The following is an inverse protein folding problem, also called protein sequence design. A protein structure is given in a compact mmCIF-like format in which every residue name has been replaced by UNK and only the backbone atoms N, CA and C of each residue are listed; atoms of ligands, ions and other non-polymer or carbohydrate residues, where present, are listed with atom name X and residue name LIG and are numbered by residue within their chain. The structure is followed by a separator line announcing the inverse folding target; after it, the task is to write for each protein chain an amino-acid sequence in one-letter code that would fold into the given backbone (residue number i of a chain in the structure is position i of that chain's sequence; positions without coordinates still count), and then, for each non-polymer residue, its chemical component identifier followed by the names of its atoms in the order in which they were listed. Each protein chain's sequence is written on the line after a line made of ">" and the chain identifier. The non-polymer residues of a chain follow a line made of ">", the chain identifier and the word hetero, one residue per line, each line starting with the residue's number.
data_IF_342386554719
#
_entry.id   IF_342386554719
#
_cell.length_a   1.000
_cell.length_b   1.000
_cell.length_c   1.000
_cell.angle_alpha   90.00
_cell.angle_beta   90.00
_cell.angle_gamma   90.00
#
_symmetry.space_group_name_H-M   'P 1'
#
loop_
_entity.id
_entity.type
_entity.pdbx_description
1 polymer ?
#
# COMPACT_ATOMS: atom_id res chain seq x y z
N UNK A 1 0.81 -15.22 18.55
CA UNK A 1 0.77 -14.18 17.54
C UNK A 1 -0.43 -13.35 18.50
N UNK A 2 -0.36 -11.90 18.67
CA UNK A 2 -1.27 -11.70 19.81
C UNK A 2 -2.34 -11.31 18.83
N UNK A 3 -4.07 -11.40 19.05
CA UNK A 3 -5.16 -10.84 18.49
C UNK A 3 -5.18 -9.54 17.97
N UNK A 4 -4.50 -8.43 18.21
CA UNK A 4 -4.76 -7.09 17.48
C UNK A 4 -3.73 -7.07 16.30
N UNK A 5 -2.80 -7.81 16.11
CA UNK A 5 -1.92 -8.20 14.70
C UNK A 5 -2.51 -8.89 13.83
N UNK A 6 -3.06 -9.89 14.42
CA UNK A 6 -4.17 -10.28 13.36
C UNK A 6 -4.72 -9.80 12.66
N UNK A 7 -5.87 -8.63 13.56
CA UNK A 7 -6.59 -7.93 12.94
C UNK A 7 -5.72 -7.47 11.89
N UNK A 8 -4.86 -6.57 12.22
CA UNK A 8 -3.80 -5.56 11.65
C UNK A 8 -3.58 -5.63 10.05
N UNK A 9 -3.25 -7.29 10.00
CA UNK A 9 -2.36 -8.43 9.15
C UNK A 9 -3.40 -8.28 8.10
N UNK A 10 -4.91 -8.04 8.28
CA UNK A 10 -5.91 -8.10 7.59
C UNK A 10 -6.62 -7.07 7.07
N UNK A 11 -6.39 -5.94 7.64
CA UNK A 11 -7.32 -4.58 7.56
C UNK A 11 -6.10 -4.04 6.73
N UNK A 12 -4.62 -4.04 6.51
CA UNK A 12 -3.66 -3.55 5.37
C UNK A 12 -4.52 -3.88 4.12
N UNK A 13 -4.47 -4.89 3.93
CA UNK A 13 -4.49 -5.43 2.47
C UNK A 13 -6.30 -5.46 1.73
N UNK A 14 -7.32 -5.56 3.04
CA UNK A 14 -8.18 -4.83 2.26
C UNK A 14 -8.74 -3.47 2.11
N UNK A 15 -7.98 -2.44 2.92
CA UNK A 15 -8.42 -0.97 2.84
C UNK A 15 -7.34 -0.79 1.35
N UNK A 16 -6.00 -1.06 1.26
CA UNK A 16 -5.45 -1.19 0.24
C UNK A 16 -5.87 -1.68 -1.26
N UNK A 17 -6.94 -2.87 -1.28
CA UNK A 17 -7.75 -3.48 -2.44
C UNK A 17 -9.06 -2.16 -2.58
N UNK A 18 -9.50 -1.54 -1.30
CA UNK A 18 -10.95 -0.66 -1.50
C UNK A 18 -9.99 0.36 -2.17
N UNK A 19 -9.32 1.17 -1.73
CA UNK A 19 -8.27 2.18 -2.20
C UNK A 19 -7.82 1.76 -3.68
N UNK A 20 -7.43 0.73 -4.34
CA UNK A 20 -6.93 0.46 -5.84
C UNK A 20 -8.93 0.87 -6.29
N UNK A 21 -9.60 -0.01 -6.00
CA UNK A 21 -11.25 -0.60 -6.38
C UNK A 21 -11.71 0.89 -6.46
N UNK A 22 -12.00 1.86 -5.65
CA UNK A 22 -12.32 3.11 -5.42
C UNK A 22 -11.72 3.82 -6.53
N UNK A 23 -10.19 3.94 -6.84
CA UNK A 23 -9.14 4.78 -7.33
C UNK A 23 -9.50 4.50 -8.62
N UNK A 24 -9.80 3.41 -9.40
CA UNK A 24 -10.23 3.06 -11.00
C UNK A 24 -11.31 3.44 -11.24
N UNK A 25 -12.67 3.33 -9.83
CA UNK A 25 -13.71 4.03 -10.44
C UNK A 25 -13.60 5.76 -10.43
N UNK A 26 -13.06 6.57 -9.39
CA UNK A 26 -12.97 7.60 -9.61
C UNK A 26 -12.28 7.93 -10.82
N UNK A 27 -11.14 7.38 -11.42
CA UNK A 27 -10.57 7.91 -12.66
C UNK A 27 -11.62 7.40 -13.74
N UNK A 28 -12.35 6.56 -14.06
CA UNK A 28 -13.19 6.02 -14.92
C UNK A 28 -14.40 7.14 -14.88
N UNK A 29 -14.79 7.63 -13.47
CA UNK A 29 -15.79 9.11 -13.38
C UNK A 29 -15.32 10.03 -14.07
N UNK A 30 -14.39 10.81 -13.49
CA UNK A 30 -13.58 11.73 -14.16
C UNK A 30 -13.32 11.62 -15.33
N UNK A 31 -12.90 10.46 -16.25
CA UNK A 31 -13.01 10.46 -17.19
C UNK A 31 -14.28 10.92 -18.12
N UNK A 32 -15.71 10.29 -17.77
CA UNK A 32 -17.07 10.92 -18.68
C UNK A 32 -17.23 11.78 -17.93
N UNK A 33 -16.59 12.52 -16.54
CA UNK A 33 -16.91 14.27 -16.58
C UNK A 33 -16.02 14.69 -17.61
N UNK A 34 -15.68 14.35 -18.75
CA UNK A 34 -14.47 15.53 -19.42
C UNK A 34 -12.75 15.85 -18.92
N UNK A 35 -12.46 15.33 -17.43
CA UNK A 35 -11.79 15.98 -16.68
C UNK A 35 -10.58 15.62 -17.43
N UNK A 36 -10.51 14.98 -18.62
CA UNK A 36 -9.23 14.85 -19.17
C UNK A 36 -9.50 15.04 -20.36
N UNK A 37 -8.35 15.39 -21.15
CA UNK A 37 -8.10 16.19 -22.07
C UNK A 37 -8.15 14.87 -23.07
N UNK A 38 -8.69 14.55 -24.48
CA UNK A 38 -9.10 13.07 -25.11
C UNK A 38 -7.76 13.04 -26.10
N UNK A 39 -7.20 13.77 -26.45
CA UNK A 39 -5.97 13.58 -27.14
C UNK A 39 -4.38 13.47 -26.74
N UNK A 40 -4.69 12.56 -25.19
CA UNK A 40 -3.54 11.87 -24.75
C UNK A 40 -4.05 10.54 -24.45
N UNK A 41 -3.00 9.53 -24.36
CA UNK A 41 -3.05 8.21 -23.55
C UNK A 41 -3.49 8.04 -22.30
N UNK A 42 -5.05 8.65 -22.07
CA UNK A 42 -4.46 9.68 -20.65
C UNK A 42 -5.14 8.60 -19.85
N UNK A 43 -6.03 8.22 -19.70
CA UNK A 43 -6.20 7.09 -19.14
C UNK A 43 -6.27 5.70 -18.30
N UNK A 44 -4.96 5.26 -19.69
CA UNK A 44 -4.48 3.68 -19.38
C UNK A 44 -3.73 3.50 -18.32
N UNK A 45 -2.51 4.80 -18.83
CA UNK A 45 -1.59 4.88 -17.92
C UNK A 45 -1.79 5.31 -16.20
N UNK A 46 -2.53 6.30 -16.07
CA UNK A 46 -3.48 6.08 -14.58
C UNK A 46 -4.34 5.07 -13.85
N UNK A 47 -4.97 4.29 -14.31
CA UNK A 47 -5.40 3.20 -13.98
C UNK A 47 -4.20 2.05 -14.00
N UNK A 48 -3.63 1.74 -14.97
CA UNK A 48 -2.06 0.70 -15.05
C UNK A 48 -1.39 0.93 -13.94
N UNK A 49 -0.90 2.22 -13.28
CA UNK A 49 -0.05 2.40 -12.47
C UNK A 49 -0.94 2.69 -11.44
N UNK A 50 -1.83 2.92 -11.31
CA UNK A 50 -2.70 2.19 -10.05
C UNK A 50 -2.90 1.04 -9.78
N UNK A 51 -3.04 0.18 -10.77
CA UNK A 51 -2.90 -1.22 -10.52
C UNK A 51 -2.05 -2.61 -10.17
N UNK A 52 -0.68 -1.48 -11.14
CA UNK A 52 0.88 -1.79 -10.88
C UNK A 52 0.53 -1.26 -9.28
N UNK A 53 0.75 -0.36 -8.67
CA UNK A 53 1.06 0.42 -7.03
C UNK A 53 0.65 -0.81 -6.39
N UNK A 54 -1.02 -1.25 -6.86
CA UNK A 54 -1.77 -2.15 -6.10
C UNK A 54 -1.07 -3.72 -5.52
N UNK A 55 -0.36 -4.18 -6.59
CA UNK A 55 0.40 -5.56 -6.82
C UNK A 55 1.82 -5.52 -6.56
N UNK A 56 2.23 -4.65 -6.26
CA UNK A 56 3.53 -4.30 -5.89
C UNK A 56 3.14 -4.58 -3.98
N UNK A 57 2.21 -3.65 -4.03
CA UNK A 57 2.14 -3.13 -2.15
C UNK A 57 1.46 -4.70 -1.76
N UNK A 58 0.94 -5.24 -2.73
CA UNK A 58 0.35 -6.38 -1.92
C UNK A 58 1.37 -7.79 -2.26
N UNK A 59 2.50 -7.38 -2.89
CA UNK A 59 3.32 -8.41 -3.05
C UNK A 59 4.16 -8.35 -1.72
N UNK A 60 4.35 -6.97 -2.10
CA UNK A 60 5.81 -6.70 -0.71
C UNK A 60 5.13 -6.48 0.55
N UNK A 61 3.61 -6.45 0.79
CA UNK A 61 3.40 -7.01 2.18
C UNK A 61 3.51 -8.40 2.14
N UNK A 62 2.92 -9.20 1.98
CA UNK A 62 2.99 -10.58 1.83
C UNK A 62 4.39 -11.00 2.03
N UNK A 63 5.42 -10.69 0.89
CA UNK A 63 6.95 -10.97 1.18
C UNK A 63 7.47 -10.31 2.50
N UNK A 64 7.11 -8.81 3.03
CA UNK A 64 7.26 -9.10 4.79
C UNK A 64 6.64 -9.82 5.72
N UNK A 65 5.63 -10.08 5.70
CA UNK A 65 4.82 -10.74 6.28
C UNK A 65 5.92 -12.55 6.11
N UNK A 66 6.19 -13.01 5.12
CA UNK A 66 6.93 -14.69 4.60
C UNK A 66 8.19 -14.15 5.72
N UNK A 67 9.10 -12.95 5.17
CA UNK A 67 10.61 -13.04 5.75
C UNK A 67 10.08 -12.79 7.06
N UNK A 68 9.54 -12.17 8.13
CA UNK A 68 9.53 -12.06 9.52
C UNK A 68 8.72 -13.34 10.54
N UNK A 69 8.30 -14.11 9.39
CA UNK A 69 7.92 -15.92 10.18
C UNK A 69 8.76 -16.19 9.82
N UNK A 70 9.79 -16.68 9.04
CA UNK A 70 11.00 -16.84 8.76
C UNK A 70 12.16 -16.63 9.64
N UNK A 71 11.87 -15.11 9.83
CA UNK A 71 12.59 -14.70 11.13
C UNK A 71 12.67 -15.29 12.18
N UNK A 72 11.32 -15.43 12.90
CA UNK A 72 11.53 -16.45 14.11
C UNK A 72 11.48 -17.23 14.03
N UNK A 73 11.48 -18.31 12.70
CA UNK A 73 11.94 -19.66 13.55
C UNK A 73 12.86 -19.95 13.07
N UNK A 74 14.07 -19.71 12.68
CA UNK A 74 16.05 -19.51 12.36
C UNK A 74 16.29 -18.96 13.55
N UNK A 75 16.91 -18.93 14.40
CA UNK A 75 17.85 -18.24 14.49
C UNK A 75 19.34 -17.09 14.43
N UNK A 76 19.90 -17.98 13.70
CA UNK A 76 21.08 -17.68 12.85
C UNK A 76 20.77 -16.42 12.10
N UNK A 77 19.78 -16.84 10.69
CA UNK A 77 19.51 -15.74 9.67
C UNK A 77 18.53 -14.90 10.08
N UNK A 78 18.25 -14.46 11.48
CA UNK A 78 16.99 -13.62 11.78
C UNK A 78 17.37 -12.18 11.90
N UNK A 79 18.65 -11.83 12.06
CA UNK A 79 19.05 -10.28 11.66
C UNK A 79 18.39 -9.90 10.54
N UNK A 80 19.40 -10.19 9.63
CA UNK A 80 19.56 -10.16 7.79
C UNK A 80 17.90 -10.39 7.36
N UNK A 81 16.91 -11.27 7.99
CA UNK A 81 15.48 -11.55 7.28
C UNK A 81 14.85 -10.05 8.03
N UNK A 82 15.09 -9.95 8.98
CA UNK A 82 14.18 -8.60 9.59
C UNK A 82 14.75 -7.29 9.67
N UNK A 83 16.12 -6.69 8.87
CA UNK A 83 16.73 -5.96 7.79
C UNK A 83 15.93 -5.69 6.95
N UNK A 84 16.09 -6.98 5.59
CA UNK A 84 14.89 -6.93 4.63
C UNK A 84 13.94 -6.89 4.72
N UNK A 85 13.25 -7.40 5.54
CA UNK A 85 11.62 -7.03 6.05
C UNK A 85 11.13 -5.65 6.34
N UNK A 86 11.89 -4.63 7.01
CA UNK A 86 12.05 -3.41 7.27
C UNK A 86 12.32 -2.69 6.00
N UNK A 87 13.15 -3.18 5.42
CA UNK A 87 13.27 -2.17 4.10
C UNK A 87 12.45 -2.18 3.74
N UNK A 88 11.53 -3.63 2.79
CA UNK A 88 10.20 -3.62 2.06
C UNK A 88 9.58 -2.86 2.73
N UNK A 89 9.34 -2.35 4.10
CA UNK A 89 8.52 -1.73 4.77
C UNK A 89 8.53 -0.27 4.39
N UNK A 90 9.74 0.50 4.50
CA UNK A 90 9.94 1.02 4.33
C UNK A 90 9.51 2.13 2.68
N UNK A 91 10.22 0.63 1.71
CA UNK A 91 10.06 1.09 0.29
C UNK A 91 7.96 1.07 -0.05
N UNK A 92 7.80 0.23 0.70
CA UNK A 92 5.82 0.25 0.69
C UNK A 92 5.20 1.42 1.35
N UNK A 93 6.26 2.15 2.18
CA UNK A 93 5.32 3.12 2.63
C UNK A 93 6.00 4.86 1.92
N UNK A 94 7.27 4.38 0.86
CA UNK A 94 7.44 5.79 0.12
C UNK A 94 6.98 5.63 -0.71
N UNK A 95 6.20 4.74 -1.61
CA UNK A 95 5.17 4.47 -2.35
C UNK A 95 4.16 5.10 -2.26
N UNK A 96 3.28 4.35 -0.52
CA UNK A 96 2.33 5.04 -0.67
C UNK A 96 2.07 6.88 -0.57
N UNK A 97 3.62 7.31 0.19
CA UNK A 97 3.29 9.07 -0.02
C UNK A 97 3.91 9.45 -0.89
N UNK A 98 4.46 9.13 -2.07
CA UNK A 98 4.41 9.31 -3.54
C UNK A 98 3.48 9.67 -3.99
N UNK A 99 2.60 8.51 -4.06
CA UNK A 99 1.22 8.91 -4.28
C UNK A 99 0.05 9.50 -3.91
N UNK A 100 0.16 9.93 -2.28
CA UNK A 100 -0.46 10.46 -1.70
C UNK A 100 -0.25 12.14 -2.43
N UNK A 101 1.23 12.45 -3.00
CA UNK A 101 1.31 13.98 -3.30
C UNK A 101 1.19 13.46 -5.11
N UNK A 102 1.06 12.54 -5.55
CA UNK A 102 0.86 12.31 -6.87
C UNK A 102 -0.76 12.94 -7.04
N UNK A 103 -1.58 12.13 -6.13
CA UNK A 103 -2.74 12.65 -6.15
C UNK A 103 -3.20 13.88 -5.28
N UNK A 104 -2.66 14.95 -5.35
CA UNK A 104 -2.94 16.16 -4.31
C UNK A 104 -3.21 16.80 -5.52
N UNK A 105 -3.52 16.52 -6.84
CA UNK A 105 -3.59 17.70 -7.69
C UNK A 105 -4.88 17.92 -7.57
N UNK A 106 -5.41 18.95 -8.50
CA UNK A 106 -7.00 19.41 -8.86
C UNK A 106 -7.65 18.47 -9.16
N UNK A 107 -8.59 17.60 -8.47
CA UNK A 107 -9.69 16.78 -9.19
C UNK A 107 -9.29 15.56 -8.95
N UNK A 108 -8.08 15.10 -8.03
CA UNK A 108 -7.67 13.74 -7.54
C UNK A 108 -7.77 13.87 -6.14
N UNK A 109 -8.26 14.70 -5.21
CA UNK A 109 -7.80 14.80 -3.83
C UNK A 109 -9.07 13.91 -2.67
N UNK A 110 -9.38 13.15 -3.43
CA UNK A 110 -10.15 11.80 -3.13
C UNK A 110 -9.43 10.62 -2.93
N UNK A 111 -8.75 10.72 -4.26
CA UNK A 111 -7.51 9.39 -4.06
C UNK A 111 -6.15 9.92 -2.64
N UNK A 112 -6.04 11.00 -3.13
CA UNK A 112 -5.17 10.91 -2.03
C UNK A 112 -5.22 10.93 -0.69
N UNK A 113 -6.49 10.94 -0.29
CA UNK A 113 -7.00 10.83 1.28
C UNK A 113 -7.12 9.01 1.18
N UNK A 114 -7.66 8.82 0.29
CA UNK A 114 -8.03 7.03 0.32
C UNK A 114 -6.25 6.41 -0.04
N UNK A 115 -5.08 7.17 -0.22
CA UNK A 115 -4.03 6.79 -0.21
C UNK A 115 -3.23 6.95 1.10
N UNK A 116 -4.05 8.06 1.88
CA UNK A 116 -3.96 8.47 3.42
C UNK A 116 -4.37 7.52 4.17
N UNK A 117 -5.19 6.97 4.17
CA UNK A 117 -5.97 6.31 4.87
C UNK A 117 -5.24 4.98 4.89
N UNK A 118 -4.75 4.65 3.62
CA UNK A 118 -4.00 3.31 3.06
C UNK A 118 -2.35 3.60 3.84
N UNK A 119 -2.06 5.03 4.09
CA UNK A 119 -0.80 4.94 4.49
C UNK A 119 -1.16 4.91 5.94
N UNK A 120 -1.81 5.62 6.68
CA UNK A 120 -2.47 5.75 7.75
C UNK A 120 -2.49 3.87 8.91
N UNK A 121 -2.86 2.98 8.13
CA UNK A 121 -3.30 1.63 7.79
C UNK A 121 -1.91 0.67 8.01
N UNK A 122 -1.35 1.19 7.06
CA UNK A 122 -0.23 0.49 7.29
C UNK A 122 0.97 0.73 7.86
N UNK A 123 1.21 1.76 8.81
CA UNK A 123 1.75 2.42 9.66
C UNK A 123 1.23 2.03 11.27
N UNK A 124 0.02 1.76 11.30
CA UNK A 124 -0.53 0.78 12.13
C UNK A 124 -0.01 -0.20 12.32
N UNK A 125 -0.08 -1.19 11.24
CA UNK A 125 0.38 -2.24 11.04
C UNK A 125 1.76 -2.79 11.40
N UNK A 126 2.99 -1.29 11.18
CA UNK A 126 4.15 -1.66 11.24
C UNK A 126 4.49 -1.53 12.85
N UNK A 127 3.66 -0.59 13.19
CA UNK A 127 3.80 -0.60 14.95
C UNK A 127 3.36 -1.54 15.32
N UNK A 128 2.32 -2.07 15.25
CA UNK A 128 1.61 -3.52 15.71
C UNK A 128 3.31 -4.67 15.93
N UNK A 129 4.03 -4.86 14.46
CA UNK A 129 4.67 -6.07 13.77
C UNK A 129 5.77 -5.61 14.78
N UNK A 130 5.85 -4.35 14.88
CA UNK A 130 7.36 -3.79 15.87
C UNK A 130 7.17 -3.96 17.38
N UNK A 131 6.04 -4.04 17.72
CA UNK A 131 5.60 -4.36 18.91
C UNK A 131 5.53 -5.80 19.50
N UNK A 132 5.26 -6.69 18.36
CA UNK A 132 5.64 -8.06 18.80
C UNK A 132 7.10 -8.32 18.89
N UNK A 133 8.36 -7.33 18.31
CA UNK A 133 9.52 -8.94 18.07
C UNK A 133 10.31 -8.09 19.26
N UNK A 134 9.56 -7.43 19.99
CA UNK A 134 10.26 -6.64 21.19
C UNK A 134 9.93 -7.87 22.04
#
# INVERSE_FOLDING_TARGET
>A
MRRAYKLTSYLYPIVLALTSGAGALILIKNLKAGAYDVTQDSIGLPIGVTLMVFLILALTHLLQILLLRRACANSFANILLKISAYLIATVSLLILVDRIVYWSTPNHAVLAILYGVTAITFVVFQMQTIAQLK
#
